data_IF_578496488713
#
_entry.id   IF_578496488713
#
_cell.length_a   1.000
_cell.length_b   1.000
_cell.length_c   1.000
_cell.angle_alpha   90.00
_cell.angle_beta   90.00
_cell.angle_gamma   90.00
#
_symmetry.space_group_name_H-M   'P 1'
#
loop_
_entity.id
_entity.type
_entity.pdbx_description
1 polymer ?
#
# COMPACT_ATOMS: atom_id res chain seq x y z
N UNK A 1 81.37 17.49 17.22
CA UNK A 1 80.57 17.55 16.42
C UNK A 1 79.24 18.04 16.20
N UNK A 2 79.62 19.11 16.23
CA UNK A 2 77.98 19.66 16.71
C UNK A 2 77.41 19.47 15.53
N UNK A 3 75.94 19.37 15.96
CA UNK A 3 74.53 19.25 14.45
C UNK A 3 74.18 20.38 13.98
N UNK A 4 73.85 20.14 13.18
CA UNK A 4 73.25 21.54 12.33
C UNK A 4 71.67 21.96 12.58
N UNK A 5 71.12 23.07 12.68
CA UNK A 5 70.00 23.42 13.17
C UNK A 5 69.32 23.57 12.05
N UNK A 6 67.91 23.07 11.92
CA UNK A 6 67.09 23.06 10.77
C UNK A 6 65.66 23.45 10.73
N UNK A 7 64.83 24.44 10.40
CA UNK A 7 64.13 25.49 10.74
C UNK A 7 62.64 24.91 10.73
N UNK A 8 61.68 25.17 11.63
CA UNK A 8 60.42 24.84 11.87
C UNK A 8 59.90 25.65 10.95
N UNK A 9 59.29 25.66 9.81
CA UNK A 9 58.10 26.13 9.08
C UNK A 9 57.08 26.15 9.36
N UNK A 10 56.05 27.09 9.91
CA UNK A 10 54.66 27.49 10.29
C UNK A 10 53.91 27.48 9.30
N UNK A 11 53.37 26.31 8.88
CA UNK A 11 52.33 26.02 8.11
C UNK A 11 50.70 26.65 8.63
N UNK A 12 50.28 27.96 8.80
CA UNK A 12 48.86 28.40 9.11
C UNK A 12 48.07 27.74 8.04
N UNK A 13 47.68 27.23 8.40
CA UNK A 13 45.96 26.64 7.81
C UNK A 13 45.26 27.70 8.12
N UNK A 14 45.05 28.06 6.85
CA UNK A 14 43.52 29.11 6.81
C UNK A 14 42.32 28.12 6.88
N UNK A 15 41.16 27.75 8.27
CA UNK A 15 40.23 27.14 7.76
C UNK A 15 39.09 28.23 7.47
N UNK A 16 38.91 28.25 5.78
CA UNK A 16 37.80 28.47 4.98
C UNK A 16 36.60 27.82 5.35
N UNK A 17 35.76 28.66 6.07
CA UNK A 17 34.71 28.02 6.28
C UNK A 17 33.95 27.71 4.88
N UNK A 18 32.92 26.27 4.67
CA UNK A 18 32.40 26.25 3.54
C UNK A 18 30.91 26.70 3.05
N UNK A 19 30.75 27.90 1.72
CA UNK A 19 29.80 28.18 1.85
C UNK A 19 28.35 27.83 2.22
N UNK A 20 27.37 28.07 3.07
CA UNK A 20 26.40 27.43 3.48
C UNK A 20 25.59 27.87 2.06
N UNK A 21 25.44 26.62 1.41
CA UNK A 21 24.17 26.63 0.52
C UNK A 21 23.11 26.45 0.98
N UNK A 22 22.00 27.50 1.37
CA UNK A 22 20.74 27.80 1.29
C UNK A 22 19.94 26.63 0.30
N UNK A 23 19.57 25.82 0.60
CA UNK A 23 18.51 25.07 -0.43
C UNK A 23 17.53 25.68 -0.56
N UNK A 24 17.15 26.50 -1.40
CA UNK A 24 16.10 26.99 -2.00
C UNK A 24 14.65 26.18 -1.69
N UNK A 25 14.25 25.52 -0.93
CA UNK A 25 13.26 24.74 -0.99
C UNK A 25 11.96 25.36 -1.12
N UNK A 26 11.40 26.42 -1.33
CA UNK A 26 10.42 27.22 -1.36
C UNK A 26 10.06 26.79 -3.09
N UNK A 27 11.08 26.50 -3.92
CA UNK A 27 10.73 26.79 -5.13
C UNK A 27 10.57 25.58 -5.70
N UNK A 28 11.29 24.67 -4.82
CA UNK A 28 10.86 22.89 -4.88
C UNK A 28 9.00 22.56 -5.03
N UNK A 29 8.76 23.16 -3.46
CA UNK A 29 7.36 22.94 -3.65
C UNK A 29 6.30 23.54 -4.56
N UNK A 30 6.46 25.17 -4.92
CA UNK A 30 5.96 25.44 -5.60
C UNK A 30 6.11 24.47 -7.23
N UNK A 31 6.79 24.15 -7.84
CA UNK A 31 7.11 23.07 -8.54
C UNK A 31 6.58 21.96 -8.64
N UNK A 32 6.59 21.25 -7.74
CA UNK A 32 5.61 19.88 -7.41
C UNK A 32 4.30 20.29 -7.02
N UNK A 33 3.92 21.67 -6.86
CA UNK A 33 2.27 21.75 -6.75
C UNK A 33 1.85 22.14 -7.86
N UNK A 34 2.38 22.69 -9.08
CA UNK A 34 2.40 22.88 -9.98
C UNK A 34 2.09 21.84 -11.20
N UNK A 35 3.29 20.64 -11.18
CA UNK A 35 3.32 19.82 -11.39
C UNK A 35 1.83 18.62 -11.48
N UNK A 36 1.56 18.54 -9.84
CA UNK A 36 0.09 18.17 -9.63
C UNK A 36 -1.23 18.24 -10.24
N UNK A 37 -1.01 19.46 -10.46
CA UNK A 37 -2.00 20.29 -11.01
C UNK A 37 -2.04 20.44 -12.67
N UNK A 38 -1.12 20.25 -13.40
CA UNK A 38 -1.08 19.61 -14.61
C UNK A 38 -1.11 18.28 -14.77
N UNK A 39 -1.17 17.30 -13.62
CA UNK A 39 -1.16 16.15 -13.67
C UNK A 39 -3.06 15.66 -13.43
N UNK A 40 -3.50 16.44 -12.38
CA UNK A 40 -5.08 16.22 -12.25
C UNK A 40 -5.59 16.94 -13.87
N UNK A 41 -5.72 18.01 -14.26
CA UNK A 41 -6.10 18.49 -15.66
C UNK A 41 -5.98 17.63 -17.01
N UNK A 42 -5.03 16.87 -16.80
CA UNK A 42 -5.15 15.53 -17.71
C UNK A 42 -5.74 14.17 -17.39
N UNK A 43 -5.75 13.80 -16.07
CA UNK A 43 -6.54 12.89 -15.70
C UNK A 43 -8.25 12.95 -16.07
N UNK A 44 -8.26 14.15 -15.72
CA UNK A 44 -10.18 14.96 -16.16
C UNK A 44 -10.23 15.00 -17.02
N UNK A 45 -9.28 15.70 -18.22
CA UNK A 45 -9.53 15.27 -19.84
C UNK A 45 -9.51 14.12 -20.40
N UNK A 46 -8.52 12.97 -19.97
CA UNK A 46 -8.77 11.74 -20.12
C UNK A 46 -9.81 11.09 -19.83
N UNK A 47 -10.66 11.42 -18.74
CA UNK A 47 -11.66 10.85 -18.12
C UNK A 47 -13.25 11.25 -19.01
N UNK A 48 -13.17 12.77 -19.67
CA UNK A 48 -13.68 13.41 -20.35
C UNK A 48 -14.24 12.47 -21.90
N UNK A 49 -12.97 12.25 -22.28
CA UNK A 49 -12.78 11.71 -23.63
C UNK A 49 -13.02 10.15 -23.25
N UNK A 50 -12.78 9.54 -22.62
CA UNK A 50 -13.09 7.76 -21.98
C UNK A 50 -14.66 8.32 -21.97
N UNK A 51 -15.53 8.96 -21.21
CA UNK A 51 -16.77 9.34 -21.22
C UNK A 51 -17.78 9.57 -22.22
N UNK A 52 -17.05 9.93 -23.30
CA UNK A 52 -17.44 10.04 -24.83
C UNK A 52 -19.35 10.61 -24.67
N UNK A 53 -18.92 12.49 -25.08
CA UNK A 53 -20.16 12.87 -25.26
C UNK A 53 -22.00 12.85 -24.24
N UNK A 54 -21.50 12.38 -23.00
CA UNK A 54 -22.96 12.24 -22.33
C UNK A 54 -22.90 13.16 -21.11
N UNK A 55 -22.28 14.10 -20.64
CA UNK A 55 -21.37 15.00 -20.30
C UNK A 55 -21.61 16.26 -20.76
N UNK A 56 -22.84 16.97 -21.22
CA UNK A 56 -23.30 18.28 -20.96
C UNK A 56 -24.22 18.60 -20.48
N UNK A 57 -24.08 19.71 -18.72
CA UNK A 57 -24.50 19.93 -18.13
C UNK A 57 -24.71 19.11 -17.04
N UNK A 58 -23.99 20.06 -15.48
CA UNK A 58 -24.85 18.96 -14.41
C UNK A 58 -25.99 20.09 -13.79
N UNK A 59 -26.73 20.97 -14.04
CA UNK A 59 -27.56 21.09 -14.02
C UNK A 59 -29.46 20.95 -14.41
N UNK A 60 -29.04 19.55 -15.41
CA UNK A 60 -30.06 18.97 -16.17
C UNK A 60 -30.67 17.72 -15.25
N UNK A 61 -29.75 17.16 -14.63
CA UNK A 61 -30.05 15.99 -13.63
C UNK A 61 -31.68 15.98 -13.50
N UNK A 62 -32.57 15.34 -13.88
CA UNK A 62 -33.92 15.19 -13.49
C UNK A 62 -34.29 13.82 -12.46
N UNK A 63 -35.46 13.85 -11.73
CA UNK A 63 -35.00 12.67 -11.12
C UNK A 63 -35.32 11.35 -11.52
N UNK A 64 -35.16 10.91 -12.75
CA UNK A 64 -35.93 9.91 -13.31
C UNK A 64 -34.74 8.88 -14.45
N UNK A 65 -33.16 9.06 -14.30
CA UNK A 65 -32.18 8.32 -14.62
C UNK A 65 -31.49 7.21 -14.07
N UNK A 66 -31.33 6.27 -13.88
CA UNK A 66 -30.84 5.12 -13.50
C UNK A 66 -29.03 6.38 -13.35
N UNK A 67 -28.93 6.05 -12.39
CA UNK A 67 -27.11 7.12 -11.93
C UNK A 67 -27.41 8.05 -11.39
N UNK A 68 -28.66 9.24 -11.30
CA UNK A 68 -28.62 10.32 -10.87
C UNK A 68 -28.39 10.32 -9.16
N UNK A 69 -27.91 8.95 -8.60
CA UNK A 69 -28.10 8.80 -6.86
C UNK A 69 -26.39 8.87 -7.23
N UNK A 70 -25.61 8.46 -7.92
CA UNK A 70 -24.03 8.39 -8.29
C UNK A 70 -23.56 10.10 -8.53
N UNK A 71 -24.45 10.78 -9.14
CA UNK A 71 -23.56 11.84 -9.50
C UNK A 71 -23.46 12.68 -8.21
N UNK A 72 -24.95 13.03 -7.23
CA UNK A 72 -25.00 14.28 -6.20
C UNK A 72 -24.14 13.52 -5.35
N UNK A 73 -23.58 12.15 -4.85
CA UNK A 73 -22.84 12.18 -4.22
C UNK A 73 -20.97 12.80 -4.28
N UNK A 74 -20.99 12.77 -5.42
CA UNK A 74 -19.75 13.84 -5.81
C UNK A 74 -19.96 15.47 -5.83
N UNK A 75 -20.58 15.63 -5.48
CA UNK A 75 -20.61 17.08 -5.62
C UNK A 75 -20.66 18.17 -3.93
N UNK A 76 -21.07 17.79 -3.24
CA UNK A 76 -21.87 18.37 -1.78
C UNK A 76 -20.55 18.32 -0.64
N UNK A 77 -20.24 17.94 -0.72
CA UNK A 77 -18.87 17.27 0.25
C UNK A 77 -17.37 17.37 0.55
N UNK A 78 -17.12 18.37 -0.70
CA UNK A 78 -15.28 17.89 -0.44
C UNK A 78 -15.16 19.59 -0.96
N UNK A 79 -15.27 20.30 0.03
CA UNK A 79 -14.55 21.53 0.52
C UNK A 79 -13.88 21.40 2.07
N UNK A 80 -12.49 21.19 1.96
CA UNK A 80 -11.66 21.01 2.89
C UNK A 80 -11.55 22.39 3.49
N UNK A 81 -12.30 22.45 4.99
CA UNK A 81 -11.90 23.35 5.90
C UNK A 81 -10.19 23.80 6.48
N UNK A 82 -9.48 22.44 6.32
CA UNK A 82 -8.33 22.42 6.75
C UNK A 82 -7.49 21.72 5.32
N UNK A 83 -6.35 22.27 5.38
CA UNK A 83 -5.16 21.75 4.00
C UNK A 83 -4.10 20.35 4.43
N UNK A 84 -4.67 20.05 6.25
CA UNK A 84 -4.03 19.24 6.96
C UNK A 84 -4.75 17.96 7.03
N UNK A 85 -5.82 17.58 6.33
CA UNK A 85 -7.03 16.66 6.36
C UNK A 85 -6.60 16.23 4.76
N UNK A 86 -5.18 16.09 3.95
CA UNK A 86 -5.53 15.40 2.07
C UNK A 86 -4.99 14.27 1.78
N UNK A 87 -5.77 13.17 2.65
CA UNK A 87 -5.98 11.86 2.77
C UNK A 87 -7.03 11.22 1.88
N UNK A 88 -8.13 11.51 1.75
CA UNK A 88 -8.93 10.75 0.91
C UNK A 88 -9.69 10.60 -0.20
N UNK A 89 -8.51 11.72 -1.20
CA UNK A 89 -8.62 11.51 -2.48
C UNK A 89 -7.89 10.98 -3.25
N UNK A 90 -6.27 10.53 -2.51
CA UNK A 90 -5.70 9.67 -3.05
C UNK A 90 -6.17 8.42 -3.12
N UNK A 91 -6.92 7.70 -2.22
CA UNK A 91 -7.67 6.39 -2.27
C UNK A 91 -8.15 6.18 -3.40
N UNK A 92 -8.88 7.29 -3.13
CA UNK A 92 -10.45 7.04 -4.64
C UNK A 92 -9.67 7.05 -6.13
N UNK A 93 -8.39 8.18 -5.91
CA UNK A 93 -7.94 8.23 -7.58
C UNK A 93 -6.68 6.57 -7.76
N UNK A 94 -6.25 6.31 -7.15
CA UNK A 94 -5.60 4.68 -6.81
C UNK A 94 -6.66 3.90 -7.05
N UNK A 95 -7.64 3.75 -6.34
CA UNK A 95 -8.86 2.77 -6.65
C UNK A 95 -9.59 3.01 -8.34
N UNK A 96 -9.87 4.02 -8.60
CA UNK A 96 -10.24 3.96 -9.95
C UNK A 96 -8.94 4.04 -11.04
N UNK A 97 -7.67 3.93 -11.24
CA UNK A 97 -6.80 3.62 -11.67
C UNK A 97 -6.30 1.84 -11.82
N UNK A 98 -6.70 1.06 -10.55
CA UNK A 98 -6.80 -0.48 -10.52
C UNK A 98 -7.89 -1.04 -11.28
N UNK A 99 -9.27 0.11 -11.12
CA UNK A 99 -10.11 -0.48 -11.74
C UNK A 99 -10.67 -0.50 -13.42
N UNK A 100 -9.56 0.31 -13.89
CA UNK A 100 -9.31 0.55 -15.43
C UNK A 100 -8.29 -1.23 -15.79
N UNK A 101 -7.61 -1.55 -15.04
CA UNK A 101 -6.61 -2.33 -15.54
C UNK A 101 -7.42 -3.73 -15.04
N UNK A 102 -8.64 -3.97 -14.57
CA UNK A 102 -8.59 -5.52 -13.87
C UNK A 102 -9.82 -5.94 -14.97
N UNK A 103 -10.00 -5.82 -16.41
CA UNK A 103 -10.87 -6.22 -17.13
C UNK A 103 -9.97 -6.96 -18.09
N UNK A 104 -8.83 -7.52 -18.38
CA UNK A 104 -8.07 -8.17 -19.23
C UNK A 104 -7.05 -9.40 -18.57
N UNK A 105 -7.25 -10.30 -18.20
CA UNK A 105 -6.55 -11.35 -17.72
C UNK A 105 -7.31 -12.67 -17.60
N UNK A 106 -6.88 -13.58 -19.17
CA UNK A 106 -7.64 -14.91 -18.94
C UNK A 106 -6.67 -15.75 -17.81
N UNK A 107 -6.84 -16.00 -16.65
CA UNK A 107 -6.29 -16.47 -15.35
C UNK A 107 -6.92 -17.23 -14.13
N UNK A 108 -6.75 -18.07 -13.67
CA UNK A 108 -7.52 -18.92 -12.62
C UNK A 108 -7.76 -17.42 -11.54
N UNK A 109 -9.23 -17.22 -11.41
CA UNK A 109 -10.05 -15.95 -10.83
C UNK A 109 -9.99 -16.08 -9.38
N UNK A 110 -8.90 -15.23 -9.09
CA UNK A 110 -8.93 -14.95 -7.78
C UNK A 110 -9.73 -15.28 -6.17
N UNK A 111 -10.90 -14.52 -7.33
CA UNK A 111 -12.25 -14.57 -6.68
C UNK A 111 -13.54 -15.42 -7.60
N UNK A 112 -14.37 -15.76 -6.94
CA UNK A 112 -15.80 -16.12 -7.93
C UNK A 112 -16.10 -15.15 -8.14
N UNK A 113 -16.78 -15.33 -9.25
CA UNK A 113 -17.77 -14.32 -9.49
C UNK A 113 -18.83 -13.80 -8.77
N UNK A 114 -19.75 -14.78 -7.96
CA UNK A 114 -20.47 -14.33 -6.34
C UNK A 114 -19.69 -13.44 -5.86
N UNK A 115 -18.14 -13.05 -5.68
CA UNK A 115 -17.42 -13.04 -4.42
C UNK A 115 -17.42 -11.37 -4.88
N UNK A 116 -16.87 -10.73 -6.24
CA UNK A 116 -16.62 -9.69 -6.79
C UNK A 116 -17.48 -8.56 -6.20
N UNK A 117 -19.15 -8.57 -5.83
CA UNK A 117 -19.58 -7.71 -5.26
C UNK A 117 -18.97 -7.09 -3.92
N UNK A 118 -18.98 -8.41 -3.17
CA UNK A 118 -17.97 -8.37 -1.44
C UNK A 118 -17.26 -7.88 -1.83
N UNK A 119 -15.86 -8.21 -2.76
CA UNK A 119 -14.74 -7.40 -3.00
C UNK A 119 -14.55 -5.63 -3.28
N UNK A 120 -15.80 -5.45 -4.04
CA UNK A 120 -15.75 -4.10 -3.85
C UNK A 120 -16.81 -3.24 -3.08
N UNK A 121 -17.40 -3.71 -2.08
CA UNK A 121 -17.95 -3.28 -1.25
C UNK A 121 -17.08 -2.98 -0.03
N UNK A 122 -15.98 -4.03 0.10
CA UNK A 122 -14.86 -4.21 1.43
C UNK A 122 -13.97 -2.86 0.89
N UNK A 123 -13.43 -3.11 -0.23
CA UNK A 123 -12.04 -2.31 -0.79
C UNK A 123 -12.51 -0.71 -0.83
N UNK A 124 -13.76 -0.26 -1.79
CA UNK A 124 -14.16 0.71 -2.47
C UNK A 124 -15.92 1.39 -1.60
N UNK A 125 -16.35 0.20 -1.28
CA UNK A 125 -17.96 0.59 -0.44
C UNK A 125 -17.97 1.06 0.88
N UNK A 126 -18.98 0.71 1.07
CA UNK A 126 -19.11 1.21 3.21
C UNK A 126 -18.53 0.77 3.82
N UNK A 127 -17.69 -0.57 3.49
CA UNK A 127 -16.99 -1.59 4.25
C UNK A 127 -15.85 -0.95 4.53
N UNK A 128 -14.95 -0.13 3.50
CA UNK A 128 -13.64 0.49 3.71
C UNK A 128 -13.46 1.48 4.58
N UNK A 129 -14.90 2.44 4.89
CA UNK A 129 -14.62 3.39 5.51
C UNK A 129 -15.45 3.09 7.24
N UNK A 130 -15.56 1.71 7.28
CA UNK A 130 -15.94 1.68 8.77
C UNK A 130 -15.28 1.31 9.38
N UNK A 131 -14.84 1.28 10.68
CA UNK A 131 -13.82 1.09 12.06
C UNK A 131 -14.14 -0.12 12.53
N UNK A 132 -15.62 -0.91 12.26
CA UNK A 132 -15.86 -1.90 12.65
C UNK A 132 -15.14 -3.25 11.57
N UNK A 133 -14.15 -3.54 10.69
CA UNK A 133 -13.69 -4.16 9.93
C UNK A 133 -12.38 -4.15 9.75
N UNK A 134 -11.72 -3.35 10.32
CA UNK A 134 -9.92 -3.01 10.04
C UNK A 134 -9.52 -3.65 11.09
N UNK A 135 -8.21 -3.71 11.11
CA UNK A 135 -6.95 -4.18 11.96
C UNK A 135 -7.34 -3.69 13.63
N UNK A 136 -8.05 -2.53 14.05
CA UNK A 136 -8.41 -2.53 15.65
C UNK A 136 -9.66 -3.07 15.57
N UNK A 137 -10.77 -4.01 14.41
CA UNK A 137 -11.78 -4.77 14.50
C UNK A 137 -11.09 -5.94 15.27
N UNK A 138 -10.46 -6.57 13.95
CA UNK A 138 -9.93 -7.93 14.21
C UNK A 138 -8.92 -7.62 15.95
N UNK A 139 -8.45 -6.78 16.74
CA UNK A 139 -7.54 -7.24 18.05
C UNK A 139 -9.01 -7.23 18.97
N UNK A 140 -9.76 -6.06 18.83
CA UNK A 140 -11.26 -5.84 19.51
C UNK A 140 -12.04 -6.95 20.07
N UNK A 141 -12.30 -8.15 18.74
CA UNK A 141 -13.07 -8.85 18.59
C UNK A 141 -12.29 -10.60 18.48
N UNK A 142 -11.00 -10.46 18.93
CA UNK A 142 -10.00 -11.40 18.87
C UNK A 142 -10.09 -12.41 17.62
N UNK A 143 -10.53 -11.76 16.47
CA UNK A 143 -10.56 -12.25 15.19
C UNK A 143 -9.91 -11.58 14.12
N UNK A 144 -9.26 -12.10 13.73
CA UNK A 144 -7.86 -11.64 12.43
C UNK A 144 -8.64 -11.87 11.37
N UNK A 145 -9.62 -12.60 11.00
CA UNK A 145 -10.39 -12.66 9.89
C UNK A 145 -11.01 -11.30 9.48
N UNK A 146 -11.22 -10.48 10.44
CA UNK A 146 -12.14 -8.83 10.18
C UNK A 146 -11.16 -8.64 9.27
N UNK A 147 -9.93 -8.36 9.33
CA UNK A 147 -9.16 -7.69 8.57
C UNK A 147 -8.62 -8.60 7.36
N UNK A 148 -8.45 -9.98 7.38
CA UNK A 148 -7.67 -10.53 6.34
C UNK A 148 -8.70 -11.22 5.01
N UNK A 149 -10.50 -11.00 5.86
CA UNK A 149 -11.32 -11.71 4.90
C UNK A 149 -12.53 -10.77 4.45
N UNK A 150 -11.94 -9.50 5.13
CA UNK A 150 -12.66 -7.91 4.23
C UNK A 150 -12.02 -6.97 3.54
N UNK A 151 -11.62 -5.73 4.08
CA UNK A 151 -11.01 -4.80 3.21
C UNK A 151 -9.57 -5.70 2.89
N UNK A 152 -8.81 -6.06 3.60
CA UNK A 152 -7.49 -6.09 3.04
C UNK A 152 -7.49 -7.56 1.93
N UNK A 153 -8.13 -8.24 1.96
CA UNK A 153 -8.49 -9.33 0.68
C UNK A 153 -9.30 -9.16 -0.31
N UNK A 154 -10.09 -7.95 -0.29
CA UNK A 154 -10.97 -7.30 -0.92
C UNK A 154 -10.31 -5.98 -1.91
N UNK A 155 -9.16 -5.85 -1.67
CA UNK A 155 -8.49 -4.50 -1.74
C UNK A 155 -7.63 -5.34 -2.99
N UNK A 156 -6.53 -6.05 -2.24
CA UNK A 156 -5.49 -6.94 -2.98
C UNK A 156 -6.20 -8.00 -3.68
N UNK A 157 -7.11 -8.55 -3.91
CA UNK A 157 -8.34 -9.40 -5.06
C UNK A 157 -8.31 -8.37 -5.76
N UNK A 158 -8.77 -7.19 -5.65
CA UNK A 158 -9.13 -6.05 -7.04
C UNK A 158 -8.01 -5.55 -7.58
N UNK A 159 -6.55 -5.65 -6.97
CA UNK A 159 -5.33 -4.98 -7.02
C UNK A 159 -4.63 -5.61 -7.98
N UNK A 160 -4.56 -7.00 -8.14
CA UNK A 160 -4.17 -7.98 -8.40
C UNK A 160 -3.59 -7.45 -9.89
N UNK A 161 -2.40 -7.96 -10.34
CA UNK A 161 -1.48 -7.82 -11.44
C UNK A 161 -0.92 -8.83 -12.09
N UNK A 162 -0.87 -9.05 -13.54
CA UNK A 162 0.13 -9.68 -14.37
C UNK A 162 1.15 -10.26 -13.56
N UNK A 163 1.07 -11.49 -13.96
CA UNK A 163 2.21 -12.05 -13.46
C UNK A 163 3.94 -11.42 -13.37
N UNK A 164 3.78 -11.37 -12.20
CA UNK A 164 5.40 -10.34 -11.75
C UNK A 164 6.55 -11.30 -11.46
N UNK A 165 7.76 -10.37 -11.60
CA UNK A 165 9.20 -11.33 -11.52
C UNK A 165 10.00 -10.33 -11.62
N UNK A 166 11.12 -10.66 -10.23
CA UNK A 166 12.13 -9.32 -9.99
C UNK A 166 12.84 -10.48 -9.07
N UNK A 167 14.38 -9.94 -8.34
CA UNK A 167 15.05 -10.84 -8.04
C UNK A 167 14.38 -11.38 -6.29
N UNK A 168 13.50 -10.89 -5.81
CA UNK A 168 12.55 -11.28 -4.69
C UNK A 168 11.26 -12.37 -4.81
N UNK A 169 10.67 -12.33 -5.89
CA UNK A 169 9.27 -12.88 -5.68
C UNK A 169 9.23 -13.41 -7.51
N UNK A 170 8.57 -14.27 -7.39
CA UNK A 170 8.06 -14.37 -8.82
C UNK A 170 6.54 -14.40 -8.54
N UNK A 171 5.60 -14.13 -9.21
CA UNK A 171 3.67 -14.29 -9.14
C UNK A 171 3.30 -15.31 -10.42
N UNK A 172 1.98 -16.03 -9.74
CA UNK A 172 1.04 -15.84 -10.81
C UNK A 172 0.37 -14.50 -10.98
N UNK A 173 -0.42 -14.86 -12.24
CA UNK A 173 -1.23 -13.90 -12.17
C UNK A 173 -2.46 -13.21 -11.21
N UNK A 174 -2.97 -12.35 -11.33
CA UNK A 174 -3.91 -11.51 -10.59
C UNK A 174 -3.38 -11.34 -8.78
N UNK A 175 -2.37 -11.48 -8.71
CA UNK A 175 -1.42 -11.44 -7.30
C UNK A 175 -0.94 -9.64 -7.30
N UNK A 176 -1.48 -9.44 -6.07
CA UNK A 176 -1.00 -8.27 -5.60
C UNK A 176 0.47 -7.88 -5.44
N UNK A 177 0.98 -6.93 -5.91
CA UNK A 177 2.89 -7.72 -6.00
C UNK A 177 3.51 -6.83 -5.27
N UNK A 178 2.78 -5.93 -4.44
CA UNK A 178 3.86 -4.84 -2.77
C UNK A 178 2.79 -5.94 -1.79
N UNK A 179 2.24 -6.84 -1.70
CA UNK A 179 1.75 -7.55 -0.63
C UNK A 179 2.36 -9.19 -0.87
N UNK A 180 2.86 -9.35 -1.92
CA UNK A 180 3.50 -10.51 -2.09
C UNK A 180 4.87 -10.40 -1.79
N UNK A 181 5.33 -9.30 -2.02
CA UNK A 181 6.81 -8.98 -1.48
C UNK A 181 7.12 -8.97 -0.22
N UNK A 182 6.11 -8.11 0.72
CA UNK A 182 5.89 -8.20 1.68
C UNK A 182 6.11 -9.49 2.74
N UNK A 183 4.77 -10.22 1.79
CA UNK A 183 4.40 -11.42 3.00
C UNK A 183 5.69 -12.23 2.87
N UNK A 184 6.51 -12.39 1.41
CA UNK A 184 7.55 -13.49 1.33
C UNK A 184 8.91 -13.03 2.05
N UNK A 185 9.47 -11.27 2.14
CA UNK A 185 10.51 -10.99 2.15
C UNK A 185 10.13 -11.06 4.14
N UNK A 186 9.10 -10.98 4.53
CA UNK A 186 8.59 -10.93 5.70
C UNK A 186 9.01 -12.27 6.91
N UNK A 187 8.80 -13.52 5.68
CA UNK A 187 8.91 -14.59 6.08
C UNK A 187 7.72 -15.05 6.84
N UNK A 188 6.50 -14.71 6.38
CA UNK A 188 4.97 -14.49 6.98
C UNK A 188 4.16 -15.46 5.78
N UNK A 189 4.34 -16.33 4.83
CA UNK A 189 3.97 -16.86 4.22
C UNK A 189 5.00 -18.84 4.59
N UNK A 190 5.90 -18.47 5.59
CA UNK A 190 6.25 -19.73 5.59
C UNK A 190 6.24 -20.23 7.12
N UNK A 191 5.40 -19.18 7.56
CA UNK A 191 5.30 -19.68 8.88
C UNK A 191 3.33 -20.92 9.12
N UNK A 192 3.36 -20.95 10.18
CA UNK A 192 2.46 -22.71 10.29
C UNK A 192 1.13 -21.98 9.85
N UNK A 193 0.52 -22.84 8.93
CA UNK A 193 -1.15 -22.32 8.68
C UNK A 193 -2.02 -22.65 10.32
N UNK A 194 -1.87 -23.36 10.76
CA UNK A 194 -2.63 -23.50 12.11
C UNK A 194 -2.72 -22.14 13.03
N UNK A 195 -1.68 -20.77 12.69
CA UNK A 195 -2.03 -19.64 13.20
C UNK A 195 -3.35 -18.80 12.70
N UNK A 196 -4.04 -19.25 11.37
CA UNK A 196 -4.91 -18.38 11.21
C UNK A 196 -5.93 -18.79 12.21
N UNK A 197 -6.47 -20.37 12.68
CA UNK A 197 -7.32 -20.04 13.79
C UNK A 197 -6.60 -19.65 15.36
N UNK A 198 -5.98 -19.29 15.46
CA UNK A 198 -5.35 -19.05 17.23
C UNK A 198 -4.86 -17.22 17.11
N UNK A 199 -5.64 -16.90 17.34
CA UNK A 199 -5.84 -15.27 17.75
C UNK A 199 -4.34 -15.44 18.67
N UNK A 200 -4.22 -15.87 19.71
CA UNK A 200 -2.73 -15.59 21.01
C UNK A 200 -1.49 -16.30 20.50
N UNK A 201 -1.69 -17.26 19.50
CA UNK A 201 -0.25 -17.61 18.61
C UNK A 201 0.12 -16.25 17.57
N UNK A 202 -0.93 -15.95 17.47
CA UNK A 202 -0.44 -14.59 16.00
C UNK A 202 0.21 -13.17 16.91
N UNK A 203 -0.37 -13.17 18.23
CA UNK A 203 -0.57 -12.15 19.11
C UNK A 203 1.45 -12.60 19.56
N UNK A 204 1.53 -13.39 19.98
CA UNK A 204 2.84 -13.46 20.23
C UNK A 204 4.12 -14.02 19.02
N UNK A 205 3.78 -13.55 17.77
CA UNK A 205 4.46 -14.06 16.49
C UNK A 205 4.67 -12.21 16.70
N UNK A 206 4.01 -11.26 16.58
CA UNK A 206 3.67 -10.28 16.59
C UNK A 206 4.56 -9.38 17.71
N UNK A 207 4.72 -9.55 18.95
CA UNK A 207 5.40 -9.63 20.39
C UNK A 207 6.76 -9.74 20.05
N UNK A 208 7.04 -11.47 19.52
CA UNK A 208 8.27 -11.34 19.47
C UNK A 208 9.17 -10.65 18.24
N UNK A 209 8.03 -10.26 16.91
CA UNK A 209 9.31 -9.69 15.97
C UNK A 209 9.20 -8.13 16.48
N UNK A 210 8.46 -7.79 17.40
CA UNK A 210 7.97 -6.17 17.24
C UNK A 210 9.13 -5.59 18.29
N UNK A 211 9.43 -6.83 19.58
CA UNK A 211 10.71 -6.73 20.25
C UNK A 211 12.31 -6.88 19.86
N UNK A 212 12.32 -7.32 18.73
CA UNK A 212 13.87 -7.79 18.21
C UNK A 212 14.47 -6.14 17.18
N UNK A 213 15.35 -5.73 17.39
CA UNK A 213 16.40 -5.02 16.50
C UNK A 213 15.79 -5.32 14.79
N UNK A 214 15.71 -4.65 14.31
CA UNK A 214 15.42 -2.60 13.92
C UNK A 214 14.04 -1.93 14.33
N UNK A 215 13.47 -3.38 14.47
CA UNK A 215 11.71 -2.65 14.63
C UNK A 215 11.89 -1.91 16.06
N UNK A 216 12.00 -3.05 16.88
CA UNK A 216 11.98 -2.28 18.70
C UNK A 216 12.36 -0.75 18.38
N UNK A 217 14.07 -0.47 17.76
CA UNK A 217 14.00 0.80 17.75
C UNK A 217 13.46 1.60 17.00
N UNK A 218 13.29 1.51 15.14
CA UNK A 218 12.51 1.79 14.60
C UNK A 218 11.12 2.27 15.38
N UNK A 219 10.54 1.84 15.73
CA UNK A 219 9.07 1.86 16.46
C UNK A 219 8.83 3.16 17.52
N UNK A 220 10.27 3.59 17.93
CA UNK A 220 10.52 4.30 19.09
C UNK A 220 11.07 5.57 19.18
N UNK A 221 11.27 5.71 17.85
CA UNK A 221 12.06 6.64 17.24
C UNK A 221 11.27 8.04 16.78
N UNK A 222 9.76 7.50 16.47
CA UNK A 222 9.01 8.64 16.07
C UNK A 222 8.83 9.12 14.65
N UNK A 223 9.91 8.30 13.96
CA UNK A 223 10.07 8.64 12.47
C UNK A 223 8.55 9.02 11.71
N UNK A 224 8.11 9.80 10.60
CA UNK A 224 7.09 9.27 9.68
C UNK A 224 6.94 8.05 9.34
N UNK A 225 7.26 6.46 9.41
CA UNK A 225 6.99 5.51 9.07
C UNK A 225 6.68 5.45 8.13
N UNK A 226 4.92 6.19 8.09
CA UNK A 226 4.03 6.01 7.01
C UNK A 226 4.93 6.48 5.46
N UNK A 227 5.64 7.31 5.66
CA UNK A 227 6.16 8.00 3.95
C UNK A 227 6.68 6.34 3.33
N UNK A 228 7.01 5.65 4.33
CA UNK A 228 7.59 4.31 3.78
C UNK A 228 6.68 3.92 2.56
N UNK A 229 5.56 3.69 2.63
CA UNK A 229 4.33 3.49 1.91
C UNK A 229 4.46 3.92 0.14
N UNK A 230 4.63 5.77 0.66
CA UNK A 230 4.56 6.35 -0.55
C UNK A 230 5.95 5.50 -1.73
N UNK A 231 7.09 5.79 -1.01
CA UNK A 231 8.48 5.38 -1.21
C UNK A 231 8.27 3.58 -1.94
N UNK A 232 7.64 2.61 -1.19
CA UNK A 232 7.56 1.83 -1.70
C UNK A 232 6.84 1.50 -3.23
N UNK A 233 5.18 2.26 -3.01
CA UNK A 233 4.46 2.69 -4.25
C UNK A 233 5.01 2.93 -5.42
N UNK A 234 6.02 4.17 -5.17
CA UNK A 234 6.85 5.19 -6.31
C UNK A 234 7.46 3.83 -6.73
N UNK A 235 8.72 3.35 -6.25
CA UNK A 235 9.41 1.99 -6.46
C UNK A 235 8.72 1.28 -7.30
N UNK A 236 7.81 0.81 -6.94
CA UNK A 236 7.11 -0.21 -7.98
C UNK A 236 6.60 -0.22 -9.06
N UNK A 237 5.65 1.20 -9.22
CA UNK A 237 5.46 1.93 -10.37
C UNK A 237 6.76 1.89 -11.10
N UNK A 238 7.87 2.19 -10.83
CA UNK A 238 8.93 2.65 -11.14
C UNK A 238 9.38 1.05 -11.95
N UNK A 239 9.61 -0.18 -11.13
CA UNK A 239 10.01 -0.97 -11.57
C UNK A 239 8.54 -1.81 -12.32
N UNK A 240 7.56 -1.26 -12.49
CA UNK A 240 6.83 -2.43 -13.20
C UNK A 240 6.93 -1.60 -14.97
N UNK A 241 7.65 -0.66 -14.82
CA UNK A 241 8.11 0.47 -16.58
C UNK A 241 9.63 -0.57 -17.16
N UNK A 242 9.91 -1.29 -16.16
CA UNK A 242 11.00 -1.92 -16.60
C UNK A 242 11.21 -3.76 -16.94
N UNK A 243 11.64 -3.75 -17.60
CA UNK A 243 11.40 -5.44 -18.11
C UNK A 243 12.09 -6.17 -17.17
N UNK A 244 11.87 -7.87 -16.90
CA UNK A 244 11.82 -8.76 -15.33
C UNK A 244 13.59 -8.47 -15.45
N UNK A 245 14.22 -8.44 -16.11
CA UNK A 245 15.66 -9.07 -15.64
C UNK A 245 16.35 -7.77 -15.21
N UNK A 246 15.70 -6.65 -15.49
CA UNK A 246 15.93 -5.53 -14.96
C UNK A 246 15.27 -4.93 -13.74
N UNK A 247 14.25 -5.50 -13.16
CA UNK A 247 13.87 -5.21 -12.46
C UNK A 247 15.03 -5.51 -10.26
N UNK A 248 14.58 -4.20 -9.33
CA UNK A 248 15.19 -4.61 -8.89
C UNK A 248 13.53 -5.08 -7.22
N UNK A 249 14.29 -5.42 -6.41
CA UNK A 249 12.62 -5.72 -5.30
C UNK A 249 12.67 -4.73 -4.75
N UNK A 250 11.69 -3.58 -4.01
CA UNK A 250 11.94 -2.66 -3.71
C UNK A 250 11.72 -2.44 -2.09
N UNK A 251 11.62 -4.16 -1.75
CA UNK A 251 11.63 -3.87 -0.23
C UNK A 251 13.06 -4.60 0.40
N UNK A 252 13.78 -4.90 -0.61
CA UNK A 252 14.98 -5.56 -0.48
C UNK A 252 16.10 -4.40 -0.10
N UNK A 253 15.47 -3.55 -0.54
CA UNK A 253 16.86 -1.89 -0.60
C UNK A 253 16.50 -1.75 0.82
N UNK A 254 17.86 -1.70 1.01
CA UNK A 254 18.21 -1.55 2.76
C UNK A 254 17.31 -0.41 3.57
N UNK A 255 17.03 -1.20 4.94
CA UNK A 255 16.16 -0.47 5.69
C UNK A 255 14.40 0.00 5.33
N UNK A 256 14.69 -0.68 3.95
CA UNK A 256 12.75 -0.70 3.74
C UNK A 256 12.18 -1.21 4.04
N UNK A 257 11.80 -2.89 4.31
CA UNK A 257 11.08 -3.40 5.04
C UNK A 257 10.99 -3.76 6.50
N UNK A 258 12.54 -2.84 6.88
CA UNK A 258 12.34 -2.89 8.17
C UNK A 258 11.77 -1.67 8.66
N UNK A 259 11.49 -0.59 8.32
CA UNK A 259 11.12 0.71 8.37
C UNK A 259 8.88 0.18 8.31
N UNK A 260 8.94 -0.76 7.17
CA UNK A 260 7.41 -1.13 7.06
C UNK A 260 7.45 -1.96 8.04
N UNK A 261 7.32 -3.09 8.52
CA UNK A 261 7.63 -3.70 9.42
C UNK A 261 7.77 -2.90 11.24
N UNK A 262 8.07 -1.63 11.19
CA UNK A 262 8.42 -1.13 11.90
C UNK A 262 7.34 -0.23 12.23
N UNK A 263 6.97 0.21 11.01
CA UNK A 263 5.04 0.95 10.91
C UNK A 263 4.35 0.03 11.43
N UNK A 264 4.02 -1.18 10.88
CA UNK A 264 2.91 -2.11 11.42
C UNK A 264 2.81 -2.30 12.80
N UNK A 265 4.14 -2.26 13.48
CA UNK A 265 4.36 -2.86 14.84
C UNK A 265 4.35 -1.56 15.48
N UNK A 266 4.05 -0.23 15.26
CA UNK A 266 4.32 0.87 15.55
C UNK A 266 2.56 1.05 15.29
N UNK A 267 1.80 0.79 15.12
CA UNK A 267 0.21 0.87 14.98
C UNK A 267 -0.40 -0.52 15.46
N UNK A 268 0.40 -1.46 15.66
CA UNK A 268 -0.48 -2.56 16.60
C UNK A 268 -1.31 -3.28 15.10
N UNK A 269 -0.60 -3.66 14.00
CA UNK A 269 -0.98 -4.10 12.90
C UNK A 269 -0.16 -4.93 12.32
N UNK A 270 0.78 -5.55 13.06
CA UNK A 270 1.82 -6.36 12.82
C UNK A 270 1.38 -8.19 12.36
N UNK A 271 0.41 -8.27 13.82
CA UNK A 271 -0.41 -9.72 13.76
C UNK A 271 -1.43 -9.85 12.46
N UNK A 272 -1.60 -8.22 12.23
CA UNK A 272 -2.94 -8.54 11.12
C UNK A 272 -2.17 -8.73 9.91
N UNK A 273 -0.86 -8.29 9.68
CA UNK A 273 -0.43 -8.38 8.57
C UNK A 273 0.05 -10.04 8.61
N UNK A 274 0.38 -11.01 9.51
CA UNK A 274 0.74 -11.88 9.71
C UNK A 274 -0.66 -12.41 9.55
N UNK A 275 -1.36 -12.79 9.81
CA UNK A 275 -2.67 -13.60 9.34
C UNK A 275 -3.53 -13.25 7.96
N UNK A 276 -3.58 -11.94 7.87
CA UNK A 276 -3.58 -11.65 5.99
C UNK A 276 -2.59 -12.33 5.06
N UNK A 277 -1.38 -12.34 5.20
CA UNK A 277 -0.38 -13.11 4.64
C UNK A 277 -1.05 -14.58 4.52
N UNK A 278 -0.87 -15.23 5.99
CA UNK A 278 -1.18 -16.60 5.80
C UNK A 278 -2.62 -16.78 5.19
N UNK A 279 -3.37 -16.05 5.09
CA UNK A 279 -4.85 -16.12 4.31
C UNK A 279 -4.61 -16.01 2.54
N UNK A 280 -4.79 -14.95 2.24
CA UNK A 280 -4.07 -14.63 1.33
C UNK A 280 -3.28 -15.37 0.08
N UNK A 281 -2.46 -15.79 0.75
CA UNK A 281 -0.85 -15.97 -0.11
C UNK A 281 -0.61 -17.33 0.38
N UNK A 282 0.19 -17.63 -0.76
CA UNK A 282 0.75 -19.04 -0.74
C UNK A 282 1.64 -19.03 -1.39
N UNK A 283 2.66 -20.05 -1.28
CA UNK A 283 3.95 -20.42 -2.32
C UNK A 283 2.98 -21.84 -3.36
N UNK A 284 3.03 -21.70 -4.76
CA UNK A 284 3.24 -22.17 -5.59
C UNK A 284 3.99 -22.74 -6.48
N UNK A 285 4.72 -24.17 -6.27
CA UNK A 285 6.10 -24.06 -6.33
C UNK A 285 7.15 -23.12 -5.94
N UNK A 286 8.12 -22.55 -7.17
CA UNK A 286 8.94 -21.44 -7.18
C UNK A 286 8.17 -19.91 -7.50
N UNK A 287 6.77 -19.51 -7.73
CA UNK A 287 6.17 -18.57 -7.36
C UNK A 287 5.10 -18.49 -6.26
N UNK A 288 4.91 -17.26 -6.17
CA UNK A 288 2.94 -16.74 -5.08
C UNK A 288 2.14 -16.65 -5.76
N UNK A 289 1.31 -17.08 -5.22
CA UNK A 289 0.04 -16.85 -5.32
C UNK A 289 -1.50 -15.99 -4.61
N UNK A 290 -2.14 -16.33 -5.08
CA UNK A 290 -3.43 -15.49 -4.00
C UNK A 290 -4.55 -15.55 -4.10
N UNK A 291 -5.66 -15.98 -3.23
CA UNK A 291 -7.24 -16.33 -3.19
C UNK A 291 -7.27 -17.34 -3.79
N UNK A 292 -7.77 -17.83 -4.25
CA UNK A 292 -8.50 -19.61 -4.71
C UNK A 292 -7.53 -19.69 -5.60
N UNK A 293 -6.34 -19.58 -6.21
CA UNK A 293 -5.45 -20.08 -6.59
C UNK A 293 -4.02 -20.78 -5.78
N UNK A 294 -4.42 -20.55 -4.33
CA UNK A 294 -3.69 -21.07 -3.51
C UNK A 294 -4.73 -22.06 -2.37
N UNK A 295 -5.71 -21.91 -2.20
CA UNK A 295 -6.96 -22.74 -2.03
C UNK A 295 -8.66 -22.72 -2.43
N UNK A 296 -9.21 -24.09 -2.77
CA UNK A 296 -10.42 -23.75 -3.44
C UNK A 296 -11.01 -23.08 -2.57
N UNK A 297 -11.51 -23.26 -1.01
CA UNK A 297 -12.22 -22.80 -0.47
C UNK A 297 -11.96 -21.04 0.26
N UNK A 298 -11.01 -20.48 -0.52
CA UNK A 298 -10.68 -18.96 -0.61
C UNK A 298 -12.35 -18.22 -0.21
N UNK A 299 -12.44 -17.65 0.58
CA UNK A 299 -13.42 -16.56 0.12
C UNK A 299 -13.71 -15.33 1.41
N UNK A 300 -14.22 -14.27 0.88
CA UNK A 300 -14.27 -12.87 1.62
C UNK A 300 -15.61 -12.93 2.28
N UNK A 301 -15.80 -12.43 3.51
CA UNK A 301 -16.85 -12.62 4.82
C UNK A 301 -17.84 -11.64 3.58
N UNK A 302 -19.11 -12.49 3.58
CA UNK A 302 -19.85 -11.05 3.33
C UNK A 302 -20.41 -9.91 3.74
N UNK A 303 -20.86 -8.95 2.95
CA UNK A 303 -21.19 -7.62 3.48
C UNK A 303 -22.53 -7.85 4.41
N UNK A 304 -23.19 -9.29 4.26
CA UNK A 304 -24.39 -9.39 5.15
C UNK A 304 -24.01 -9.49 6.92
N UNK A 305 -22.83 -10.07 6.89
CA UNK A 305 -22.05 -9.94 8.51
C UNK A 305 -21.87 -9.03 9.44
N UNK A 306 -22.58 -9.25 10.41
CA UNK A 306 -22.40 -7.74 11.03
C UNK A 306 -21.26 -8.40 12.33
N UNK A 307 -20.71 -7.23 12.59
CA UNK A 307 -19.42 -7.37 13.73
C UNK A 307 -20.30 -7.66 15.07
N UNK A 308 -19.53 -8.61 15.58
CA UNK A 308 -20.44 -8.76 17.14
C UNK A 308 -20.09 -7.21 18.00
N UNK A 309 -21.79 -7.22 18.12
CA UNK A 309 -21.76 -5.64 18.74
C UNK A 309 -20.52 -6.02 20.05
#
# INVERSE_FOLDING_TARGET
>A
MEGPQDSMSVWRSQSEKPPRRVWQLPSIKAKLKDRLFEAQEALLQQSKESAGNLAEDPTKFTRQLPGAAQARYRTVHFAPSDPSETMPWYEAAMGMMLLQRGMRLETQPVLRPDQMADAQYWAFGPGAESQSWGCDASHRDRNFSWWSQTWAAGFTALAGEPAYTDPAIKTVDGVFVWDAEYCSLGGFLDLPKALLNNYSAVMAVEEAACAQEPLKTLKLQGLPLSAVFEEVDLAFEIQRQKPPAQREAPLQKEGVLDRVSAYHCARGSYSCMVHFCLHNFCRVGDRIAQGRQCRSDFGLLPRSVTPPK
#
